data_IF_198637333100
#
_entry.id   IF_198637333100
#
_cell.length_a   1.000
_cell.length_b   1.000
_cell.length_c   1.000
_cell.angle_alpha   90.00
_cell.angle_beta   90.00
_cell.angle_gamma   90.00
#
_symmetry.space_group_name_H-M   'P 1'
#
loop_
_entity.id
_entity.type
_entity.pdbx_description
1 polymer ?
#
# COMPACT_ATOMS: atom_id res chain seq x y z
N UNK A 1 -16.11 -29.99 19.49
CA UNK A 1 -16.07 -29.00 20.10
C UNK A 1 -16.25 -28.16 18.87
N UNK A 2 -16.68 -27.59 18.26
CA UNK A 2 -16.66 -26.72 17.65
C UNK A 2 -16.42 -25.12 17.76
N UNK A 3 -15.57 -24.50 17.62
CA UNK A 3 -14.94 -23.04 17.98
C UNK A 3 -15.90 -22.15 17.55
N UNK A 4 -16.91 -21.39 17.97
CA UNK A 4 -17.41 -20.27 18.01
C UNK A 4 -16.69 -19.47 17.17
N UNK A 5 -16.40 -19.60 15.85
CA UNK A 5 -15.59 -18.46 15.05
C UNK A 5 -16.90 -17.10 15.10
N UNK A 6 -17.32 -16.80 16.14
CA UNK A 6 -17.96 -15.21 15.98
C UNK A 6 -17.33 -14.51 14.61
N UNK A 7 -18.18 -14.05 14.01
CA UNK A 7 -18.81 -13.36 12.92
C UNK A 7 -17.76 -11.95 13.33
N UNK A 8 -16.69 -11.76 12.07
CA UNK A 8 -15.22 -10.76 12.64
C UNK A 8 -16.45 -9.67 12.36
N UNK A 9 -16.77 -8.67 13.23
CA UNK A 9 -16.87 -7.04 13.28
C UNK A 9 -16.24 -6.20 11.90
N UNK A 10 -16.96 -5.67 11.76
CA UNK A 10 -16.53 -5.00 10.26
C UNK A 10 -15.16 -3.73 10.60
N UNK A 11 -14.90 -3.25 12.18
CA UNK A 11 -13.72 -3.04 12.71
C UNK A 11 -12.52 -4.34 12.58
N UNK A 12 -13.33 -5.29 12.96
CA UNK A 12 -11.93 -6.44 13.22
C UNK A 12 -11.23 -6.73 11.83
N UNK A 13 -12.61 -7.26 10.52
CA UNK A 13 -12.27 -6.75 9.23
C UNK A 13 -10.79 -5.93 8.71
N UNK A 14 -11.41 -4.71 9.18
CA UNK A 14 -10.57 -3.19 8.80
C UNK A 14 -9.40 -3.70 9.50
N UNK A 15 -9.15 -3.69 10.82
CA UNK A 15 -7.43 -4.74 11.58
C UNK A 15 -6.81 -5.39 10.72
N UNK A 16 -8.15 -6.74 10.59
CA UNK A 16 -7.03 -7.77 9.56
C UNK A 16 -6.54 -7.49 8.37
N UNK A 17 -7.21 -6.66 7.38
CA UNK A 17 -7.34 -6.01 6.22
C UNK A 17 -5.83 -5.38 6.38
N UNK A 18 -5.56 -4.56 7.70
CA UNK A 18 -4.46 -3.44 7.69
C UNK A 18 -3.17 -4.60 8.23
N UNK A 19 -3.27 -5.23 9.08
CA UNK A 19 -2.06 -6.01 9.41
C UNK A 19 -1.66 -7.07 8.19
N UNK A 20 -2.56 -8.05 7.55
CA UNK A 20 -2.43 -8.84 7.01
C UNK A 20 -1.37 -8.43 5.46
N UNK A 21 -1.81 -7.67 5.25
CA UNK A 21 -1.48 -7.17 3.81
C UNK A 21 0.25 -6.45 3.82
N UNK A 22 0.45 -5.96 5.45
CA UNK A 22 1.74 -5.32 5.93
C UNK A 22 2.98 -6.30 5.88
N UNK A 23 2.71 -7.65 6.35
CA UNK A 23 3.64 -8.66 6.04
C UNK A 23 3.46 -9.42 4.67
N UNK A 24 2.68 -9.26 3.98
CA UNK A 24 2.41 -9.63 2.70
C UNK A 24 3.92 -10.42 2.16
N UNK A 25 4.32 -10.86 1.31
CA UNK A 25 5.18 -11.57 0.57
C UNK A 25 5.08 -11.15 -0.90
N UNK A 26 3.47 -10.37 -1.48
CA UNK A 26 3.31 -9.79 -2.38
C UNK A 26 3.20 -8.34 -2.48
N UNK A 27 3.55 -7.25 -3.48
CA UNK A 27 3.68 -6.23 -3.64
C UNK A 27 2.43 -5.87 -3.29
N UNK A 28 1.54 -5.04 -2.72
CA UNK A 28 0.22 -4.36 -2.39
C UNK A 28 0.12 -3.09 -2.68
N UNK A 29 -0.57 -2.37 -3.11
CA UNK A 29 -0.88 -1.06 -3.33
C UNK A 29 -3.01 -0.71 -3.62
N UNK A 30 -3.26 -0.28 -2.31
CA UNK A 30 -4.40 0.22 -2.23
C UNK A 30 -4.80 1.72 -3.28
N UNK A 31 -5.76 1.59 -3.82
CA UNK A 31 -5.88 3.03 -4.75
C UNK A 31 -7.56 3.37 -4.52
N UNK A 32 -7.84 4.88 -3.86
CA UNK A 32 -9.10 5.47 -4.10
C UNK A 32 -9.63 4.86 -5.43
N UNK A 33 -10.78 5.12 -5.18
CA UNK A 33 -11.78 4.97 -7.18
C UNK A 33 -11.52 6.14 -8.61
N UNK A 34 -10.74 7.03 -7.94
CA UNK A 34 -10.19 8.42 -8.98
C UNK A 34 -9.05 7.85 -9.19
N UNK A 35 -8.60 6.77 -8.76
CA UNK A 35 -6.85 6.45 -9.05
C UNK A 35 -5.67 7.10 -8.12
N UNK A 36 -6.22 7.61 -7.14
CA UNK A 36 -5.32 7.61 -5.99
C UNK A 36 -4.57 6.38 -5.60
N UNK A 37 -3.58 6.91 -4.92
CA UNK A 37 -2.57 5.58 -3.81
C UNK A 37 -3.04 6.27 -2.73
N UNK A 38 -3.49 5.02 -1.60
CA UNK A 38 -4.07 5.47 -0.56
C UNK A 38 -3.10 4.71 0.82
N UNK A 39 -2.59 3.66 0.14
CA UNK A 39 -1.51 2.79 0.95
C UNK A 39 -0.92 1.90 0.16
N UNK A 40 0.21 1.76 0.84
CA UNK A 40 1.15 0.19 0.05
C UNK A 40 1.48 -0.23 1.54
N UNK A 41 2.00 -1.58 1.10
CA UNK A 41 2.46 -2.99 2.32
C UNK A 41 3.79 -2.16 2.27
N UNK A 42 4.61 -2.63 3.59
CA UNK A 42 6.26 -3.00 3.50
C UNK A 42 7.27 -2.77 2.50
N UNK A 43 6.76 -4.05 1.42
CA UNK A 43 7.26 -4.40 0.51
C UNK A 43 7.26 -3.70 -0.58
N UNK A 44 6.05 -2.72 -1.11
CA UNK A 44 6.43 -1.79 -2.13
C UNK A 44 7.28 -0.78 -1.60
N UNK A 45 7.17 0.02 -0.41
CA UNK A 45 7.76 0.72 0.64
C UNK A 45 9.02 0.18 0.17
N UNK A 46 9.78 -0.94 0.42
CA UNK A 46 11.24 -1.62 0.53
C UNK A 46 12.01 -1.60 -0.79
N UNK A 47 10.82 -2.07 -2.03
CA UNK A 47 11.27 -2.31 -3.78
C UNK A 47 11.29 -1.51 -3.91
N UNK A 48 10.14 -0.72 -4.25
CA UNK A 48 9.71 0.88 -5.12
C UNK A 48 10.23 1.99 -4.81
N UNK A 49 10.72 1.75 -3.12
CA UNK A 49 10.69 3.62 -2.13
C UNK A 49 9.73 4.22 -2.30
N UNK A 50 9.02 3.32 -2.43
CA UNK A 50 7.37 4.35 -2.15
C UNK A 50 6.96 4.60 -0.58
N UNK A 51 7.41 5.47 0.11
CA UNK A 51 7.77 6.15 1.31
C UNK A 51 6.08 6.78 1.49
N UNK A 52 5.78 7.30 2.67
CA UNK A 52 4.87 8.28 3.03
C UNK A 52 3.91 9.41 1.65
N UNK A 53 5.15 9.99 1.25
CA UNK A 53 5.37 10.97 0.12
C UNK A 53 4.48 10.36 -1.09
N UNK A 54 4.15 9.44 -1.20
CA UNK A 54 3.66 8.76 -2.44
C UNK A 54 1.90 8.29 -2.53
N UNK A 55 1.35 8.72 -1.10
CA UNK A 55 0.22 8.49 -1.10
C UNK A 55 -0.84 9.83 -1.15
N UNK A 56 -1.97 10.00 -2.23
CA UNK A 56 -2.52 11.12 -2.69
C UNK A 56 -2.21 11.12 -4.29
N UNK A 57 -1.12 10.48 -4.53
CA UNK A 57 -0.86 9.94 -5.99
C UNK A 57 -1.01 10.01 -6.83
N UNK A 58 -1.56 9.77 -8.40
CA UNK A 58 -1.96 9.03 -9.10
C UNK A 58 -1.63 7.94 -9.44
N UNK A 59 -2.27 6.36 -9.41
CA UNK A 59 -0.94 4.76 -9.83
C UNK A 59 -0.12 5.09 -10.92
N UNK A 60 -0.98 5.31 -11.90
CA UNK A 60 -0.24 5.31 -13.19
C UNK A 60 1.24 6.68 -13.22
N UNK A 61 0.76 8.11 -12.29
CA UNK A 61 2.24 8.72 -12.52
C UNK A 61 3.33 8.04 -11.64
N UNK A 62 3.44 7.01 -10.69
CA UNK A 62 4.12 6.91 -9.55
C UNK A 62 5.21 5.43 -10.43
N UNK A 63 4.17 5.21 -11.37
CA UNK A 63 5.45 4.25 -12.68
C UNK A 63 5.78 4.53 -13.65
N UNK A 64 5.68 5.77 -14.41
CA UNK A 64 6.21 6.52 -15.00
C UNK A 64 7.88 6.67 -14.94
N UNK A 65 8.35 6.48 -16.12
CA UNK A 65 10.12 6.17 -16.06
C UNK A 65 10.73 7.61 -15.28
N UNK A 66 10.06 8.31 -15.46
CA UNK A 66 10.01 9.86 -14.76
C UNK A 66 10.55 10.22 -13.01
N UNK A 67 9.35 9.11 -12.84
CA UNK A 67 9.13 9.00 -11.34
C UNK A 67 10.35 8.34 -10.77
N UNK A 68 10.55 6.91 -11.48
CA UNK A 68 11.43 6.29 -11.00
C UNK A 68 12.64 6.72 -11.12
N UNK A 69 13.13 7.62 -11.87
CA UNK A 69 14.59 8.14 -12.03
C UNK A 69 14.81 9.63 -10.55
N UNK A 70 13.27 10.21 -10.27
CA UNK A 70 13.47 10.95 -9.40
C UNK A 70 13.70 10.33 -8.04
N UNK A 71 12.91 8.80 -7.78
CA UNK A 71 13.36 7.80 -6.54
C UNK A 71 14.46 7.77 -6.82
N UNK A 72 14.98 6.93 -7.07
CA UNK A 72 16.86 6.73 -7.92
C UNK A 72 17.96 7.83 -7.66
N UNK A 73 16.55 9.25 -7.97
CA UNK A 73 18.73 10.20 -7.42
C UNK A 73 18.43 10.72 -6.26
N UNK A 74 17.12 10.72 -5.36
CA UNK A 74 17.31 11.54 -4.26
C UNK A 74 16.73 12.49 -4.26
N UNK A 75 16.09 13.51 -5.08
CA UNK A 75 15.85 14.67 -5.62
C UNK A 75 14.58 14.96 -4.41
N UNK A 76 14.64 15.37 -3.46
CA UNK A 76 12.78 16.42 -3.01
C UNK A 76 13.24 17.51 -3.72
N UNK A 77 11.22 17.70 -3.50
CA UNK A 77 11.04 19.12 -4.29
C UNK A 77 11.71 20.09 -2.76
#
# INVERSE_FOLDING_TARGET
>A
MAEDEGTPTPTSWLRWYADQPEHSEILLAFGSPDGRLVAVNRLARRLLGWEAGVTGHLLPELVAPAWQDRLATGRPR
#
